data_IF_374802391774
#
_entry.id   IF_374802391774
#
_cell.length_a   1.000
_cell.length_b   1.000
_cell.length_c   1.000
_cell.angle_alpha   90.00
_cell.angle_beta   90.00
_cell.angle_gamma   90.00
#
_symmetry.space_group_name_H-M   'P 1'
#
loop_
_entity.id
_entity.type
_entity.pdbx_description
1 polymer ?
#
# COMPACT_ATOMS: atom_id res chain seq x y z
N UNK A 1 -4.98 17.51 19.50
CA UNK A 1 -4.91 18.15 18.41
C UNK A 1 -5.01 16.62 17.25
N UNK A 2 -5.19 16.68 16.38
CA UNK A 2 -5.40 15.56 15.45
C UNK A 2 -4.37 15.75 14.56
N UNK A 3 -3.30 14.75 14.48
CA UNK A 3 -1.67 14.47 14.10
C UNK A 3 -1.79 14.58 12.63
N UNK A 4 -2.69 14.67 11.86
CA UNK A 4 -2.79 14.77 10.31
C UNK A 4 -3.61 16.14 10.20
N UNK A 5 -4.12 16.82 10.75
CA UNK A 5 -4.71 18.02 10.93
C UNK A 5 -4.47 19.49 9.99
N UNK A 6 -4.99 19.28 8.71
CA UNK A 6 -5.14 20.09 7.39
C UNK A 6 -4.02 19.22 5.98
N UNK A 7 -3.41 18.11 6.81
CA UNK A 7 -2.86 17.13 5.96
C UNK A 7 -3.64 17.04 4.56
N UNK A 8 -2.80 16.68 3.35
CA UNK A 8 -3.43 15.97 2.23
C UNK A 8 -2.91 14.76 1.56
N UNK A 9 -3.83 13.64 2.03
CA UNK A 9 -3.14 12.14 1.47
C UNK A 9 -3.29 11.73 0.29
N UNK A 10 -2.89 11.10 -0.01
CA UNK A 10 -2.99 9.91 -1.51
C UNK A 10 -2.99 8.50 -0.96
N UNK A 11 -4.02 7.86 -1.34
CA UNK A 11 -3.66 6.12 -1.31
C UNK A 11 -3.99 5.44 -2.38
N UNK A 12 -3.54 4.84 -2.96
CA UNK A 12 -4.01 3.42 -4.14
C UNK A 12 -4.10 2.48 -3.69
N UNK A 13 -5.33 2.14 -4.50
CA UNK A 13 -5.75 0.76 -4.13
C UNK A 13 -6.52 1.06 -2.38
N UNK A 14 -7.37 2.36 -2.73
CA UNK A 14 -8.28 2.89 -0.89
C UNK A 14 -9.49 2.18 -1.06
N UNK A 15 -9.92 1.44 -2.00
CA UNK A 15 -11.08 0.97 -2.35
C UNK A 15 -11.52 -0.21 -1.31
N UNK A 16 -10.68 -1.04 -0.38
CA UNK A 16 -10.86 -2.22 0.32
C UNK A 16 -9.73 -2.37 1.23
N UNK A 17 -9.76 -3.44 2.03
CA UNK A 17 -9.06 -4.13 2.72
C UNK A 17 -7.78 -2.61 3.68
N UNK A 18 -6.35 -3.03 3.52
CA UNK A 18 -5.24 -1.84 4.30
C UNK A 18 -5.65 -0.44 3.60
N UNK A 19 -5.87 -0.40 2.17
CA UNK A 19 -5.99 1.26 1.92
C UNK A 19 -7.09 1.71 2.19
N UNK A 20 -8.10 1.15 2.59
CA UNK A 20 -9.33 1.95 3.14
C UNK A 20 -9.01 1.87 4.44
N UNK A 21 -8.58 1.06 5.23
CA UNK A 21 -8.93 0.76 6.58
C UNK A 21 -7.91 1.93 6.53
N UNK A 22 -6.68 2.32 6.42
CA UNK A 22 -5.30 3.64 5.82
C UNK A 22 -6.32 4.62 5.98
N UNK A 23 -7.21 4.82 4.90
CA UNK A 23 -7.87 6.26 3.96
C UNK A 23 -8.80 6.49 5.85
N UNK A 24 -9.52 5.38 6.08
CA UNK A 24 -10.61 6.00 7.24
C UNK A 24 -9.55 6.41 8.74
N UNK A 25 -8.67 5.36 8.86
CA UNK A 25 -7.75 6.18 9.83
C UNK A 25 -6.94 7.69 9.57
N UNK A 26 -6.55 8.46 8.12
CA UNK A 26 -6.20 9.12 8.21
C UNK A 26 -6.92 10.18 8.25
N UNK A 27 -8.48 10.37 7.96
CA UNK A 27 -9.72 11.05 7.90
C UNK A 27 -9.67 11.07 9.56
N UNK A 28 -9.60 10.22 10.59
CA UNK A 28 -9.86 10.37 12.18
C UNK A 28 -9.18 10.74 12.56
N UNK A 29 -7.86 10.97 11.67
CA UNK A 29 -6.66 12.12 12.54
C UNK A 29 -6.78 13.11 11.81
N UNK A 30 -7.69 13.85 11.38
CA UNK A 30 -7.73 14.90 10.60
C UNK A 30 -7.18 15.64 9.35
N UNK A 31 -6.89 14.12 7.83
CA UNK A 31 -6.21 14.74 6.72
C UNK A 31 -7.21 14.51 6.12
N UNK A 32 -7.42 15.09 4.75
CA UNK A 32 -8.20 15.23 3.56
C UNK A 32 -7.74 13.77 2.27
N UNK A 33 -8.39 12.78 2.11
CA UNK A 33 -7.67 12.03 1.97
C UNK A 33 -8.25 11.41 0.29
N UNK A 34 -7.33 11.37 -0.53
CA UNK A 34 -7.81 10.60 -1.91
C UNK A 34 -7.43 9.51 -1.93
N UNK A 35 -8.23 8.52 -2.42
CA UNK A 35 -8.61 7.12 -2.68
C UNK A 35 -8.34 6.96 -4.15
N UNK A 36 -7.79 6.07 -4.94
CA UNK A 36 -8.33 5.29 -5.92
C UNK A 36 -8.22 3.84 -6.11
N UNK A 37 -9.21 3.54 -6.65
CA UNK A 37 -9.18 2.17 -7.40
C UNK A 37 -9.72 1.68 -8.62
N UNK A 38 -9.59 0.92 -8.95
CA UNK A 38 -10.56 -0.14 -10.44
C UNK A 38 -11.91 -0.09 -10.72
N UNK A 39 -12.18 -0.49 -9.26
CA UNK A 39 -14.09 -0.69 -9.30
C UNK A 39 -14.75 0.35 -8.66
N UNK A 40 -15.25 1.19 -9.75
CA UNK A 40 -16.33 2.28 -9.33
C UNK A 40 -17.15 2.25 -7.96
N UNK A 41 -17.89 1.17 -7.99
CA UNK A 41 -19.16 0.56 -7.24
C UNK A 41 -18.05 0.23 -5.62
N UNK A 42 -17.19 -0.10 -5.52
CA UNK A 42 -16.60 -0.63 -4.02
C UNK A 42 -15.96 0.95 -4.07
N UNK A 43 -15.22 1.88 -4.90
CA UNK A 43 -15.19 3.05 -4.57
C UNK A 43 -15.74 3.48 -3.80
N UNK A 44 -17.48 4.05 -4.67
CA UNK A 44 -17.86 4.78 -3.87
C UNK A 44 -18.45 4.07 -2.69
N UNK A 45 -18.74 2.73 -2.27
CA UNK A 45 -19.11 2.49 -1.57
C UNK A 45 -17.89 2.58 -0.08
N UNK A 46 -16.74 2.65 -0.38
CA UNK A 46 -15.41 3.00 0.59
C UNK A 46 -15.77 4.49 0.86
N UNK A 47 -15.89 5.50 0.15
CA UNK A 47 -16.12 6.99 0.17
C UNK A 47 -17.71 7.19 1.06
N UNK A 48 -18.40 6.63 0.66
CA UNK A 48 -19.42 6.64 1.78
C UNK A 48 -19.69 5.68 3.31
N UNK A 49 -18.65 5.03 3.26
CA UNK A 49 -18.43 4.51 4.59
C UNK A 49 -17.25 5.16 5.55
N UNK A 50 -16.40 5.88 5.05
CA UNK A 50 -15.11 6.63 5.25
C UNK A 50 -16.13 8.55 5.40
N UNK A 51 -16.72 8.74 4.66
CA UNK A 51 -17.94 9.70 5.52
C UNK A 51 -17.70 10.87 4.79
N UNK A 52 -16.68 11.62 5.54
CA UNK A 52 -16.44 13.22 5.24
C UNK A 52 -14.58 13.02 5.14
N UNK A 53 -14.50 14.25 4.48
CA UNK A 53 -12.63 14.50 3.93
C UNK A 53 -12.30 13.73 2.76
N UNK A 54 -13.20 12.69 2.22
CA UNK A 54 -12.57 12.20 1.21
C UNK A 54 -13.18 11.97 -0.11
N UNK A 55 -12.17 11.56 -0.78
CA UNK A 55 -12.63 12.35 -2.78
C UNK A 55 -11.96 10.63 -3.09
N UNK A 56 -13.17 9.84 -3.93
CA UNK A 56 -12.60 8.58 -4.91
C UNK A 56 -12.39 8.94 -6.15
N UNK A 57 -11.05 8.65 -6.69
CA UNK A 57 -11.04 8.85 -8.25
C UNK A 57 -10.65 7.54 -8.54
N UNK A 58 -11.32 7.22 -9.84
CA UNK A 58 -11.66 5.58 -10.37
C UNK A 58 -10.47 5.86 -10.81
N UNK A 59 -9.75 4.81 -11.39
CA UNK A 59 -8.18 4.69 -12.21
C UNK A 59 -7.15 3.24 -11.25
N UNK A 60 -6.30 2.59 -12.53
CA UNK A 60 -5.62 1.95 -12.76
C UNK A 60 -4.33 2.52 -12.39
N UNK A 61 -3.36 2.21 -11.24
CA UNK A 61 -2.33 2.36 -11.25
C UNK A 61 -1.25 1.81 -12.42
N UNK A 62 -1.73 0.83 -13.14
CA UNK A 62 -0.86 0.34 -14.53
C UNK A 62 -1.12 1.55 -15.49
N UNK A 63 -2.12 1.99 -15.81
CA UNK A 63 -2.30 2.39 -16.64
C UNK A 63 -1.97 4.26 -16.14
N UNK A 64 -0.83 4.94 -17.28
CA UNK A 64 -0.88 6.05 -16.29
C UNK A 64 -1.42 7.63 -16.85
N UNK A 65 -2.09 7.15 -17.63
CA UNK A 65 -3.32 8.68 -17.74
C UNK A 65 -4.71 8.58 -16.85
N UNK A 66 -4.78 6.95 -16.09
CA UNK A 66 -5.66 7.10 -14.76
C UNK A 66 -4.52 8.18 -13.61
N UNK A 67 -3.35 7.51 -13.67
CA UNK A 67 -2.49 8.57 -12.87
C UNK A 67 -2.59 10.13 -13.02
N UNK A 68 -2.57 10.08 -13.81
CA UNK A 68 -2.60 11.99 -14.75
C UNK A 68 -3.75 12.20 -14.34
N UNK A 69 -5.08 11.49 -14.45
CA UNK A 69 -6.66 12.09 -14.27
C UNK A 69 -6.45 12.16 -12.73
N UNK A 70 -5.84 11.65 -11.52
CA UNK A 70 -5.50 11.46 -10.59
C UNK A 70 -5.14 12.89 -9.38
N UNK A 71 -3.90 13.07 -10.78
CA UNK A 71 -2.95 14.38 -9.56
C UNK A 71 -3.33 15.53 -10.30
N UNK A 72 -4.57 15.84 -11.72
CA UNK A 72 -5.39 16.64 -12.18
C UNK A 72 -6.46 16.98 -10.78
N UNK A 73 -7.13 16.05 -10.43
CA UNK A 73 -7.81 16.19 -9.54
C UNK A 73 -7.22 16.75 -8.18
N UNK A 74 -6.16 16.08 -7.48
CA UNK A 74 -5.79 16.55 -6.43
C UNK A 74 -5.28 17.93 -6.75
N UNK A 75 -4.32 18.54 -7.76
CA UNK A 75 -4.04 19.92 -8.02
C UNK A 75 -5.20 20.70 -7.94
N UNK A 76 -6.67 20.35 -9.05
CA UNK A 76 -7.58 20.97 -8.67
C UNK A 76 -8.31 21.60 -7.51
N UNK A 77 -8.59 20.59 -5.99
CA UNK A 77 -9.36 20.40 -5.12
C UNK A 77 -8.38 21.26 -4.00
N UNK A 78 -7.22 20.41 -4.00
CA UNK A 78 -6.04 20.87 -3.03
C UNK A 78 -4.95 20.99 -2.98
N UNK A 79 -4.27 21.52 -4.43
CA UNK A 79 -3.10 22.19 -4.92
C UNK A 79 -1.68 21.37 -4.94
N UNK A 80 -1.99 20.41 -3.73
CA UNK A 80 -0.98 19.80 -2.82
C UNK A 80 -0.95 18.63 -1.97
N UNK A 81 0.16 17.59 -2.20
CA UNK A 81 0.19 16.53 -1.54
C UNK A 81 1.13 16.61 0.08
N UNK A 82 0.60 16.03 1.29
CA UNK A 82 1.86 15.99 1.92
C UNK A 82 2.31 14.43 2.40
N UNK A 83 0.92 13.42 2.23
CA UNK A 83 1.14 12.15 2.11
C UNK A 83 0.95 11.47 0.87
N UNK A 84 1.82 10.34 0.74
CA UNK A 84 1.30 9.39 -0.04
C UNK A 84 1.41 8.13 0.37
N UNK A 85 0.77 7.42 0.84
CA UNK A 85 0.60 6.06 0.51
C UNK A 85 0.31 4.65 -0.81
N UNK A 86 1.27 4.46 -1.36
CA UNK A 86 1.33 3.84 -2.57
C UNK A 86 1.56 2.14 -2.08
N UNK A 87 -0.15 2.10 -2.37
CA UNK A 87 -0.93 0.36 -1.43
C UNK A 87 -1.22 -0.38 -2.96
N UNK A 88 -1.79 -0.07 -3.86
CA UNK A 88 -2.23 -0.45 -4.79
C UNK A 88 -1.09 -1.88 -5.25
N UNK A 89 -1.60 -3.32 -4.95
CA UNK A 89 -0.86 -4.30 -5.44
C UNK A 89 -1.67 -5.50 -5.60
N UNK A 90 -0.96 -6.44 -5.82
CA UNK A 90 -1.79 -7.72 -6.44
C UNK A 90 -0.44 -8.65 -6.28
N UNK A 91 -1.16 -9.88 -5.81
CA UNK A 91 0.00 -10.90 -5.81
C UNK A 91 -0.98 -12.10 -5.86
N UNK A 92 -0.46 -13.27 -7.34
CA UNK A 92 -0.95 -13.91 -7.79
C UNK A 92 -0.23 -15.13 -7.47
N UNK A 93 -0.59 -16.41 -7.00
CA UNK A 93 0.75 -17.73 -7.31
C UNK A 93 0.99 -18.46 -8.71
N UNK A 94 1.35 -18.57 -8.69
CA UNK A 94 2.45 -19.38 -10.03
C UNK A 94 3.64 -20.10 -9.73
N UNK A 95 3.71 -21.18 -9.84
CA UNK A 95 4.76 -22.16 -9.62
C UNK A 95 5.85 -21.61 -10.71
N UNK A 96 7.15 -21.58 -10.65
CA UNK A 96 8.36 -21.69 -11.47
C UNK A 96 8.28 -22.02 -13.20
N UNK A 97 8.02 -23.16 -13.43
CA UNK A 97 7.50 -23.64 -14.81
C UNK A 97 6.33 -23.03 -15.19
N UNK A 98 5.20 -22.43 -14.32
CA UNK A 98 4.14 -21.97 -15.36
C UNK A 98 3.73 -20.65 -15.13
N UNK A 99 4.82 -19.94 -15.05
CA UNK A 99 4.68 -18.49 -15.23
C UNK A 99 4.55 -17.96 -15.98
N UNK A 100 3.94 -17.40 -17.22
CA UNK A 100 3.99 -16.96 -18.54
C UNK A 100 4.17 -14.99 -18.20
N UNK A 101 4.76 -14.93 -19.48
CA UNK A 101 4.72 -13.34 -19.69
C UNK A 101 4.10 -12.19 -19.01
N UNK A 102 2.39 -12.97 -19.62
CA UNK A 102 1.28 -12.05 -19.21
C UNK A 102 1.62 -12.33 -17.67
N UNK A 103 1.52 -13.25 -16.84
CA UNK A 103 1.57 -13.31 -15.38
C UNK A 103 3.35 -12.28 -14.65
N UNK A 104 4.09 -12.19 -15.27
CA UNK A 104 4.93 -11.35 -15.15
C UNK A 104 4.45 -9.62 -15.39
N UNK A 105 4.27 -9.65 -16.82
CA UNK A 105 3.95 -8.17 -16.89
C UNK A 105 2.87 -7.51 -15.84
N UNK A 106 1.83 -8.55 -15.78
CA UNK A 106 0.52 -7.72 -14.73
C UNK A 106 1.07 -7.82 -13.79
N UNK A 107 2.20 -8.52 -13.08
CA UNK A 107 2.34 -8.40 -11.34
C UNK A 107 3.14 -7.13 -11.90
N UNK A 108 4.13 -6.84 -12.22
CA UNK A 108 5.28 -5.89 -12.44
C UNK A 108 4.56 -4.85 -13.00
N UNK A 109 3.78 -4.73 -13.39
CA UNK A 109 2.98 -3.30 -14.28
C UNK A 109 1.97 -2.64 -12.92
N UNK A 110 1.54 -3.73 -11.76
CA UNK A 110 0.97 -3.04 -11.15
C UNK A 110 2.10 -2.39 -9.80
N UNK A 111 2.71 -3.64 -8.98
CA UNK A 111 3.69 -3.72 -8.35
C UNK A 111 4.37 -2.77 -8.42
N UNK A 112 5.31 -2.32 -9.12
CA UNK A 112 6.51 -2.12 -9.87
C UNK A 112 6.92 -0.70 -10.45
N UNK A 113 5.75 -0.94 -11.76
CA UNK A 113 6.05 0.49 -12.73
C UNK A 113 4.46 1.33 -12.28
N UNK A 114 3.43 0.59 -11.72
CA UNK A 114 2.21 1.64 -11.44
C UNK A 114 2.70 2.22 -10.60
N UNK A 115 3.16 1.81 -9.20
CA UNK A 115 4.17 2.44 -7.83
C UNK A 115 4.89 3.05 -8.78
N UNK A 116 6.11 3.02 -9.29
CA UNK A 116 7.11 4.25 -9.35
C UNK A 116 6.37 4.99 -10.01
N UNK A 117 5.75 5.04 -11.36
CA UNK A 117 4.56 6.13 -12.31
C UNK A 117 3.50 7.12 -10.68
N UNK A 118 3.05 6.32 -9.98
CA UNK A 118 2.11 6.90 -8.48
C UNK A 118 3.10 7.99 -7.97
N UNK A 119 4.67 7.55 -7.58
CA UNK A 119 5.38 8.20 -6.49
C UNK A 119 5.64 9.60 -7.86
N UNK A 120 5.99 9.14 -9.00
CA UNK A 120 6.81 10.35 -9.88
C UNK A 120 5.88 11.65 -10.33
N UNK A 121 4.70 10.92 -10.49
CA UNK A 121 3.20 12.04 -10.81
C UNK A 121 3.23 12.33 -9.33
N UNK A 122 3.50 12.34 -8.83
CA UNK A 122 2.77 13.03 -7.51
C UNK A 122 4.11 14.41 -6.67
N UNK A 123 5.17 13.95 -7.07
CA UNK A 123 5.95 14.62 -7.16
C UNK A 123 6.16 16.21 -7.20
N UNK A 124 5.79 16.84 -8.25
CA UNK A 124 5.13 18.10 -8.89
C UNK A 124 4.33 18.67 -7.36
N UNK A 125 3.33 18.12 -6.76
CA UNK A 125 2.48 18.58 -6.12
C UNK A 125 2.72 18.28 -4.72
N UNK A 126 3.88 17.97 -4.42
CA UNK A 126 3.98 16.88 -2.70
C UNK A 126 4.78 18.44 -1.87
N UNK A 127 4.40 18.34 -0.91
CA UNK A 127 5.26 19.74 -0.30
C UNK A 127 6.69 19.20 0.04
N UNK A 128 7.71 20.24 0.45
CA UNK A 128 8.77 19.74 1.39
C UNK A 128 8.80 19.37 2.62
N UNK A 129 9.15 18.63 2.89
CA UNK A 129 8.60 17.80 4.57
C UNK A 129 7.76 16.31 4.47
N UNK A 130 7.49 16.41 3.09
CA UNK A 130 6.12 15.38 3.14
C UNK A 130 6.67 13.52 3.37
N UNK A 131 5.43 12.75 3.78
CA UNK A 131 5.82 11.07 3.61
C UNK A 131 5.42 10.69 2.87
N UNK A 132 6.45 9.94 1.90
CA UNK A 132 5.79 8.74 1.11
C UNK A 132 6.27 7.29 1.90
N UNK A 133 5.02 6.51 1.91
CA UNK A 133 4.86 5.08 2.09
C UNK A 133 4.40 4.17 1.23
N UNK A 134 5.68 3.43 1.04
CA UNK A 134 5.75 2.44 0.05
C UNK A 134 4.53 0.84 0.55
N UNK A 135 3.83 0.47 -0.22
CA UNK A 135 3.61 -0.99 0.75
C UNK A 135 4.48 -2.12 -0.13
N UNK A 136 5.40 -2.77 0.57
CA UNK A 136 5.88 -3.42 -0.04
C UNK A 136 5.47 -5.35 0.70
N UNK A 137 6.01 -5.84 1.31
CA UNK A 137 5.44 -7.44 2.01
C UNK A 137 6.92 -8.04 3.03
N UNK A 138 6.56 -8.89 3.70
CA UNK A 138 7.61 -9.70 4.30
C UNK A 138 7.90 -10.78 3.22
N UNK A 139 6.99 -10.87 2.00
CA UNK A 139 7.63 -11.60 0.87
C UNK A 139 8.95 -10.82 0.06
N UNK A 140 8.98 -9.65 0.30
CA UNK A 140 10.38 -8.56 -0.16
C UNK A 140 11.73 -9.61 0.91
N UNK A 141 11.53 -9.97 2.09
CA UNK A 141 12.91 -10.78 2.43
C UNK A 141 12.65 -12.17 2.89
N UNK A 142 11.47 -13.20 3.31
CA UNK A 142 10.92 -13.92 2.97
C UNK A 142 10.35 -14.78 1.78
N UNK A 143 11.34 -15.89 1.50
CA UNK A 143 10.81 -16.61 0.82
C UNK A 143 9.03 -17.33 0.36
N UNK A 144 8.39 -17.23 -0.94
CA UNK A 144 7.11 -18.22 -0.18
C UNK A 144 6.98 -18.59 -1.68
N UNK A 145 6.74 -20.24 -1.63
CA UNK A 145 6.77 -20.97 -2.33
C UNK A 145 5.73 -20.18 -3.22
N UNK A 146 5.50 -20.54 -4.96
CA UNK A 146 4.86 -20.12 -5.95
C UNK A 146 4.61 -18.35 -5.85
N UNK A 147 4.99 -18.06 -5.56
CA UNK A 147 5.11 -16.28 -5.09
C UNK A 147 6.56 -15.96 -5.63
N UNK A 148 7.20 -16.43 -6.85
CA UNK A 148 8.80 -15.56 -7.21
C UNK A 148 8.47 -14.50 -7.91
N UNK A 149 7.91 -14.07 -8.64
CA UNK A 149 7.63 -12.77 -9.11
C UNK A 149 6.97 -11.92 -8.17
N UNK A 150 6.30 -12.23 -7.89
CA UNK A 150 5.61 -11.48 -6.35
C UNK A 150 6.36 -10.99 -5.55
N UNK A 151 7.06 -11.72 -4.98
CA UNK A 151 8.48 -11.46 -3.83
C UNK A 151 9.63 -11.09 -5.03
N UNK A 152 10.02 -10.84 -6.62
CA UNK A 152 11.02 -9.63 -6.68
C UNK A 152 9.89 -8.59 -6.67
N UNK A 153 8.94 -8.39 -7.10
CA UNK A 153 7.92 -7.31 -7.35
C UNK A 153 8.38 -6.44 -6.02
N UNK A 154 8.20 -7.37 -5.22
CA UNK A 154 8.13 -6.43 -3.58
C UNK A 154 9.53 -6.26 -2.80
N UNK A 155 10.61 -6.96 -3.51
CA UNK A 155 12.11 -6.88 -2.87
C UNK A 155 12.13 -5.23 -4.07
N UNK A 156 11.49 -5.33 -5.40
CA UNK A 156 11.62 -4.09 -5.84
C UNK A 156 11.12 -2.86 -5.24
N UNK A 157 9.74 -2.53 -4.35
CA UNK A 157 9.81 -1.54 -3.94
C UNK A 157 10.36 -1.31 -2.79
N UNK A 158 10.64 -2.28 -2.16
CA UNK A 158 11.58 -2.21 -0.98
C UNK A 158 13.49 -1.17 -1.16
N UNK A 159 13.70 -1.54 -2.63
CA UNK A 159 14.69 -1.17 -3.19
C UNK A 159 14.46 0.39 -3.41
N UNK A 160 13.10 0.67 -4.28
CA UNK A 160 12.62 2.12 -4.14
C UNK A 160 12.67 2.82 -2.50
N UNK A 161 12.74 2.27 -2.00
CA UNK A 161 12.48 3.26 -0.52
C UNK A 161 13.59 3.50 0.11
N UNK A 162 15.08 2.82 -0.12
CA UNK A 162 16.29 3.22 0.05
C UNK A 162 16.91 4.35 -1.22
N UNK A 163 16.82 3.87 -2.18
CA UNK A 163 17.21 4.90 -3.06
C UNK A 163 16.78 6.34 -3.01
N UNK A 164 14.73 6.16 -3.09
CA UNK A 164 14.66 7.68 -2.86
C UNK A 164 14.58 8.52 -1.55
N UNK A 165 14.62 7.57 -0.24
CA UNK A 165 15.82 8.57 0.43
C UNK A 165 17.05 9.47 0.08
N UNK A 166 17.56 8.57 -0.45
CA UNK A 166 18.37 9.81 -1.11
C UNK A 166 18.06 10.77 -1.97
N UNK A 167 17.26 10.25 -3.10
CA UNK A 167 16.75 11.56 -3.70
C UNK A 167 16.53 12.29 -3.49
N UNK A 168 15.47 12.29 -2.82
CA UNK A 168 14.14 13.25 -2.13
C UNK A 168 15.02 13.83 -0.78
N UNK A 169 16.29 14.03 -0.40
CA UNK A 169 16.70 14.30 0.62
C UNK A 169 16.74 15.66 0.71
N UNK A 170 16.83 16.48 -0.74
CA UNK A 170 17.13 17.64 -0.98
C UNK A 170 15.80 18.53 -0.13
N UNK A 171 14.42 17.87 -0.56
CA UNK A 171 13.05 18.34 -0.35
C UNK A 171 12.88 17.61 1.20
N UNK A 172 13.66 17.23 1.75
CA UNK A 172 12.95 16.75 3.21
C UNK A 172 12.40 15.86 3.07
N UNK A 173 11.76 14.76 2.03
CA UNK A 173 10.57 14.12 2.19
C UNK A 173 11.06 12.66 2.47
N UNK A 174 10.48 11.98 3.76
CA UNK A 174 10.92 11.14 4.08
C UNK A 174 9.95 9.76 2.98
N UNK A 175 10.95 8.67 2.62
CA UNK A 175 10.24 7.75 2.44
C UNK A 175 10.30 6.19 2.46
N UNK A 176 9.67 5.66 3.23
CA UNK A 176 9.25 4.27 4.17
C UNK A 176 8.32 3.64 3.17
N UNK A 177 9.15 1.93 3.55
CA UNK A 177 8.55 0.62 2.72
C UNK A 177 7.91 0.24 4.35
N UNK A 178 6.46 -0.08 4.26
CA UNK A 178 5.69 -0.92 5.55
C UNK A 178 5.59 -2.65 4.43
N UNK A 179 6.18 -3.51 5.31
CA UNK A 179 6.17 -4.61 4.92
C UNK A 179 4.90 -5.55 5.89
N UNK A 180 3.90 -5.62 5.30
CA UNK A 180 2.57 -6.51 5.87
C UNK A 180 2.68 -7.71 6.22
N UNK A 181 2.58 -8.60 7.51
CA UNK A 181 2.44 -10.26 7.19
C UNK A 181 1.23 -10.57 6.38
N UNK A 182 0.89 -11.60 6.94
CA UNK A 182 -0.85 -12.09 6.52
C UNK A 182 -1.74 -11.44 7.09
N UNK A 183 -2.70 -10.62 7.07
CA UNK A 183 -3.81 -9.56 6.64
C UNK A 183 -4.97 -10.30 6.66
N UNK A 184 -5.96 -10.00 7.14
CA UNK A 184 -7.21 -10.40 6.91
C UNK A 184 -8.07 -9.52 6.28
N UNK A 185 -7.73 -9.59 4.75
CA UNK A 185 -8.12 -8.34 3.83
C UNK A 185 -9.28 -9.20 2.79
N UNK A 186 -10.43 -8.78 2.14
CA UNK A 186 -11.11 -9.43 1.18
C UNK A 186 -10.05 -10.03 0.30
N UNK A 187 -9.23 -9.20 -0.37
CA UNK A 187 -8.04 -10.17 -1.44
C UNK A 187 -7.46 -11.62 -0.33
N UNK A 188 -7.37 -11.44 0.67
CA UNK A 188 -6.38 -12.58 1.84
C UNK A 188 -7.81 -13.64 1.52
N UNK A 189 -8.73 -13.38 1.91
CA UNK A 189 -10.22 -14.38 1.96
C UNK A 189 -10.63 -15.02 0.98
N UNK A 190 -10.22 -14.45 -0.36
CA UNK A 190 -10.83 -14.56 -1.70
C UNK A 190 -9.71 -16.02 -1.89
N UNK A 191 -8.14 -15.72 -1.50
CA UNK A 191 -7.48 -16.44 -1.69
C UNK A 191 -7.39 -17.87 -1.53
N UNK A 192 -8.34 -17.71 -0.39
CA UNK A 192 -7.71 -18.89 0.70
C UNK A 192 -9.64 -19.93 0.58
N UNK A 193 -10.73 -19.26 -0.14
CA UNK A 193 -11.97 -19.37 -0.19
C UNK A 193 -11.73 -20.50 -1.41
N UNK A 194 -11.29 -20.05 -2.40
CA UNK A 194 -10.96 -20.93 -3.86
C UNK A 194 -10.18 -22.29 -3.82
N UNK A 195 -10.09 -22.42 -2.59
CA UNK A 195 -9.24 -23.87 -1.98
C UNK A 195 -10.13 -24.54 -1.31
N UNK A 196 -10.63 -24.67 -0.79
CA UNK A 196 -11.80 -24.87 -0.52
C UNK A 196 -11.39 -25.91 1.19
N UNK A 197 -11.38 -27.24 1.58
CA UNK A 197 -10.79 -27.22 3.01
C UNK A 197 -9.55 -27.04 2.72
N UNK A 198 -8.54 -27.31 1.65
CA UNK A 198 -7.00 -26.95 1.76
C UNK A 198 -6.72 -25.63 2.04
N UNK A 199 -7.55 -24.73 1.46
CA UNK A 199 -7.39 -23.23 1.90
C UNK A 199 -7.82 -22.98 3.63
N UNK A 200 -8.17 -23.88 4.18
CA UNK A 200 -8.12 -23.79 5.84
C UNK A 200 -7.21 -24.45 6.26
N UNK A 201 -6.68 -25.66 5.92
CA UNK A 201 -5.37 -25.80 6.79
C UNK A 201 -3.97 -24.88 5.99
N UNK A 202 -3.97 -24.67 5.09
CA UNK A 202 -2.91 -23.56 4.30
C UNK A 202 -3.47 -22.79 5.35
N UNK A 203 -4.24 -21.60 5.72
CA UNK A 203 -4.78 -20.79 6.73
C UNK A 203 -4.09 -21.07 7.66
N UNK A 204 -4.60 -22.10 8.38
CA UNK A 204 -3.99 -22.54 9.91
C UNK A 204 -2.08 -22.80 10.04
N UNK A 205 -1.67 -22.83 8.88
CA UNK A 205 -0.22 -23.28 8.76
C UNK A 205 0.45 -22.33 8.74
N UNK A 206 -0.34 -20.41 7.57
CA UNK A 206 0.52 -19.40 8.46
C UNK A 206 0.30 -19.10 9.45
N UNK A 207 -1.44 -19.28 10.38
CA UNK A 207 -1.73 -18.59 11.70
C UNK A 207 -0.37 -19.52 12.58
N UNK A 208 -0.18 -20.54 12.27
CA UNK A 208 0.70 -21.30 13.51
C UNK A 208 2.30 -20.57 12.79
N UNK A 209 2.53 -20.20 11.78
CA UNK A 209 3.94 -19.52 11.62
C UNK A 209 4.02 -18.11 11.88
N UNK A 210 3.36 -17.71 12.07
CA UNK A 210 3.48 -16.02 13.28
C UNK A 210 3.12 -16.04 14.60
N UNK A 211 4.61 -15.67 15.16
CA UNK A 211 4.53 -15.48 16.58
C UNK A 211 3.46 -15.37 17.48
N UNK A 212 3.14 -14.41 17.03
CA UNK A 212 1.61 -13.80 17.74
C UNK A 212 0.51 -14.42 17.90
N UNK A 213 0.48 -15.51 16.83
CA UNK A 213 -0.51 -16.93 16.72
C UNK A 213 -1.76 -16.57 16.11
N UNK A 214 -2.04 -15.35 15.30
CA UNK A 214 -3.05 -15.44 14.42
C UNK A 214 -2.56 -14.06 13.26
N UNK A 215 -3.57 -14.30 12.56
CA UNK A 215 -3.47 -13.01 11.15
C UNK A 215 -3.55 -11.85 11.47
N UNK A 216 -2.97 -11.03 11.27
CA UNK A 216 -3.05 -9.20 11.65
C UNK A 216 -4.43 -8.85 10.36
N UNK A 217 -5.15 -7.56 11.39
CA UNK A 217 -6.06 -6.65 10.72
C UNK A 217 -5.61 -5.44 9.64
N UNK A 218 -6.36 -4.94 8.57
CA UNK A 218 -6.01 -3.85 7.98
C UNK A 218 -5.76 -2.74 9.28
N UNK A 219 -6.61 -2.73 10.26
CA UNK A 219 -6.20 -1.47 11.00
C UNK A 219 -5.09 -1.63 11.80
N UNK A 220 -4.61 -2.57 12.43
CA UNK A 220 -3.13 -2.85 12.70
C UNK A 220 -1.74 -1.81 11.57
N UNK A 221 -2.46 -2.42 10.55
CA UNK A 221 -1.14 -1.97 9.42
C UNK A 221 -1.91 -0.26 8.92
N UNK A 222 -2.81 0.32 9.55
CA UNK A 222 -3.42 2.05 9.15
C UNK A 222 -2.77 2.51 10.01
N UNK A 223 -2.78 1.97 11.33
CA UNK A 223 -2.10 2.93 13.00
C UNK A 223 -0.77 2.81 12.23
N UNK A 224 0.10 1.91 11.72
CA UNK A 224 1.67 1.67 11.53
C UNK A 224 1.83 2.88 10.37
N UNK A 225 1.28 3.00 9.04
CA UNK A 225 0.97 4.09 8.26
C UNK A 225 0.92 5.57 8.95
N UNK A 226 -0.22 5.68 9.49
CA UNK A 226 -0.11 7.11 10.43
C UNK A 226 0.96 6.92 10.76
N UNK A 227 0.91 6.18 11.67
CA UNK A 227 2.80 6.88 12.51
C UNK A 227 3.48 7.58 11.44
N UNK A 228 4.14 6.40 10.38
CA UNK A 228 4.89 7.01 8.98
C UNK A 228 4.54 7.99 8.39
N UNK A 229 2.99 8.26 8.73
CA UNK A 229 2.88 9.72 7.85
C UNK A 229 2.84 10.97 8.80
N UNK A 230 2.72 11.03 10.07
CA UNK A 230 3.22 11.70 10.85
C UNK A 230 4.58 12.75 11.50
N UNK A 231 4.51 13.69 12.16
CA UNK A 231 5.64 14.06 12.49
C UNK A 231 6.01 12.83 14.01
N UNK A 232 5.37 12.25 14.15
CA UNK A 232 6.01 11.15 15.44
C UNK A 232 7.13 10.36 14.46
N UNK A 233 7.02 10.26 13.52
CA UNK A 233 8.39 9.69 12.49
C UNK A 233 9.20 10.46 11.73
N UNK A 234 9.27 11.49 12.11
CA UNK A 234 9.95 12.70 12.00
C UNK A 234 11.92 12.46 11.62
N UNK A 235 12.20 11.51 12.23
CA UNK A 235 13.48 11.46 12.12
C UNK A 235 13.38 9.78 11.79
N UNK A 236 12.44 9.26 11.08
CA UNK A 236 12.74 7.37 10.28
C UNK A 236 12.37 8.13 8.92
N UNK A 237 13.23 7.30 8.08
CA UNK A 237 12.99 7.87 6.44
C UNK A 237 14.03 6.34 5.79
N UNK A 238 13.59 5.76 4.81
CA UNK A 238 14.76 4.83 4.15
C UNK A 238 14.50 2.81 4.95
N UNK A 239 13.77 3.10 5.83
CA UNK A 239 13.39 2.02 6.69
C UNK A 239 12.45 0.81 5.77
N UNK A 240 12.68 0.18 6.39
CA UNK A 240 11.30 -1.28 6.31
C UNK A 240 10.85 -1.66 7.30
N UNK A 241 9.69 -0.95 7.39
CA UNK A 241 8.76 -1.45 9.19
C UNK A 241 8.00 -3.03 8.62
N UNK A 242 8.25 -3.64 9.32
CA UNK A 242 7.74 -5.06 9.47
C UNK A 242 6.57 -5.24 10.39
N UNK A 243 5.28 -5.35 9.75
CA UNK A 243 3.84 -5.45 10.32
C UNK A 243 3.53 -6.39 9.97
N UNK A 244 3.97 -7.41 10.86
CA UNK A 244 3.86 -9.13 10.50
C UNK A 244 3.52 -9.90 11.68
N UNK A 245 3.36 -10.08 13.13
CA UNK A 245 3.30 -10.56 14.04
C UNK A 245 4.69 -11.18 14.52
N UNK A 246 5.67 -10.71 13.75
CA UNK A 246 7.26 -11.18 14.07
C UNK A 246 7.48 -12.92 13.02
N UNK A 247 6.55 -12.69 11.71
CA UNK A 247 7.03 -13.66 10.84
C UNK A 247 8.01 -13.45 10.41
N UNK A 248 8.64 -12.68 9.84
CA UNK A 248 9.47 -12.24 9.23
C UNK A 248 10.88 -12.12 10.14
N UNK A 249 11.08 -12.12 11.55
CA UNK A 249 12.03 -11.92 11.79
C UNK A 249 12.68 -12.56 12.76
N UNK A 250 12.17 -13.96 12.53
CA UNK A 250 12.82 -15.46 13.16
C UNK A 250 12.74 -16.39 11.62
#
# INVERSE_FOLDING_TARGET
MNKLEGKSAVITGGDSGIGLATAGKLVEEGAYVFITGRRQRELDEAVKQIGKNVTGVQGDVSNLADLDRLYATIQQQKGSIDILFANAGLGEPAPLPAISEAHFDKTFDVNVKGLLFTVQKALPLFKDGGSIILCASTAASKATEGFSVYCASKAAVRSFARTWTVELKHRKIRVNAISPGPIDTPAFRSGFSSLGQNGDQIKAGIVASVPLGRIGTPDEIAKAVSFLASEDSSFITGIELFVDGGLAQI
#
